data_IF_751492777021
#
_entry.id   IF_751492777021
#
_cell.length_a   1.000
_cell.length_b   1.000
_cell.length_c   1.000
_cell.angle_alpha   90.00
_cell.angle_beta   90.00
_cell.angle_gamma   90.00
#
_symmetry.space_group_name_H-M   'P 1'
#
loop_
_entity.id
_entity.type
_entity.pdbx_description
1 polymer ?
#
# COMPACT_ATOMS: atom_id res chain seq x y z
N UNK A 1 -5.24 -9.94 -33.79
CA UNK A 1 -4.94 -8.46 -33.11
C UNK A 1 -5.28 -7.68 -33.55
N UNK A 2 -6.49 -7.52 -32.14
CA UNK A 2 -7.70 -6.34 -32.67
C UNK A 2 -6.80 -5.50 -32.50
N UNK A 3 -7.06 -4.17 -33.15
CA UNK A 3 -6.56 -2.56 -32.57
C UNK A 3 -7.50 -2.49 -31.62
N UNK A 4 -7.24 -2.29 -30.42
CA UNK A 4 -7.58 -1.32 -29.34
C UNK A 4 -7.87 -0.05 -29.54
N UNK A 5 -9.09 0.46 -29.71
CA UNK A 5 -9.45 1.36 -30.13
C UNK A 5 -8.72 2.53 -29.01
N UNK A 6 -7.84 3.59 -29.88
CA UNK A 6 -7.42 4.90 -28.80
C UNK A 6 -8.31 5.40 -27.83
N UNK A 7 -9.57 5.31 -28.59
CA UNK A 7 -10.77 6.21 -27.61
C UNK A 7 -11.12 4.91 -26.30
N UNK A 8 -10.96 3.83 -26.72
CA UNK A 8 -11.24 2.70 -25.38
C UNK A 8 -10.08 2.80 -24.26
N UNK A 9 -9.08 2.96 -24.77
CA UNK A 9 -8.10 2.94 -23.97
C UNK A 9 -7.75 4.14 -23.02
N UNK A 10 -8.21 5.63 -23.70
CA UNK A 10 -8.29 6.31 -22.70
C UNK A 10 -9.48 6.70 -22.14
N UNK A 11 -10.48 5.90 -22.37
CA UNK A 11 -12.07 5.26 -21.43
C UNK A 11 -11.53 4.55 -20.26
N UNK A 12 -10.79 3.62 -20.80
CA UNK A 12 -9.95 2.58 -19.38
C UNK A 12 -9.13 3.53 -18.39
N UNK A 13 -8.13 4.10 -19.18
CA UNK A 13 -7.41 5.24 -18.26
C UNK A 13 -8.38 5.95 -17.45
N UNK A 14 -9.08 7.14 -17.78
CA UNK A 14 -10.20 7.75 -17.27
C UNK A 14 -10.40 7.18 -16.06
N UNK A 15 -11.29 6.05 -16.31
CA UNK A 15 -11.83 5.44 -15.23
C UNK A 15 -11.08 4.62 -14.02
N UNK A 16 -9.68 4.45 -14.16
CA UNK A 16 -9.04 3.98 -13.39
C UNK A 16 -8.48 5.21 -12.57
N UNK A 17 -8.43 6.46 -13.46
CA UNK A 17 -8.06 7.35 -12.42
C UNK A 17 -9.03 7.89 -11.47
N UNK A 18 -10.45 7.97 -11.97
CA UNK A 18 -11.42 8.02 -10.80
C UNK A 18 -11.41 7.26 -9.60
N UNK A 19 -11.28 5.81 -10.28
CA UNK A 19 -10.95 4.91 -9.04
C UNK A 19 -10.04 5.37 -8.15
N UNK A 20 -8.93 5.69 -8.43
CA UNK A 20 -7.86 5.87 -7.64
C UNK A 20 -8.27 7.07 -6.77
N UNK A 21 -8.65 7.65 -7.52
CA UNK A 21 -9.11 9.97 -6.41
C UNK A 21 -10.42 9.05 -5.89
N UNK A 22 -11.13 8.43 -5.80
CA UNK A 22 -12.12 7.85 -5.15
C UNK A 22 -11.60 7.01 -3.78
N UNK A 23 -10.34 6.13 -3.88
CA UNK A 23 -9.71 5.69 -3.04
C UNK A 23 -9.18 6.40 -2.11
N UNK A 24 -8.10 7.44 -2.71
CA UNK A 24 -7.37 8.74 -2.07
C UNK A 24 -8.64 9.18 -1.28
N UNK A 25 -9.87 9.83 -1.50
CA UNK A 25 -10.82 10.11 -0.76
C UNK A 25 -11.52 9.66 -0.08
N UNK A 26 -11.65 8.43 -0.35
CA UNK A 26 -12.12 7.46 1.00
C UNK A 26 -11.07 7.29 2.21
N UNK A 27 -10.08 7.11 1.72
CA UNK A 27 -8.87 6.98 2.85
C UNK A 27 -8.58 8.43 3.89
N UNK A 28 -8.27 9.05 2.95
CA UNK A 28 -8.35 10.82 3.59
C UNK A 28 -9.51 11.39 4.82
N UNK A 29 -10.66 10.81 4.23
CA UNK A 29 -11.77 11.16 4.77
C UNK A 29 -12.35 10.03 6.25
N UNK A 30 -11.69 9.00 6.06
CA UNK A 30 -11.28 7.78 7.12
C UNK A 30 -10.29 8.41 7.89
N UNK A 31 -9.23 8.93 7.90
CA UNK A 31 -8.10 9.29 8.35
C UNK A 31 -8.53 10.91 9.44
N UNK A 32 -9.65 11.82 8.36
CA UNK A 32 -10.42 12.73 9.05
C UNK A 32 -10.81 12.93 9.68
N UNK A 33 -11.41 11.98 9.62
CA UNK A 33 -12.86 11.48 11.08
C UNK A 33 -12.40 11.22 12.61
N UNK A 34 -10.94 10.78 12.10
CA UNK A 34 -10.23 10.05 13.40
C UNK A 34 -9.17 11.12 13.85
N UNK A 35 -9.17 12.59 13.65
CA UNK A 35 -8.30 13.40 14.18
C UNK A 35 -8.72 13.97 15.58
N UNK A 36 -7.87 14.65 16.40
CA UNK A 36 -7.27 13.51 17.26
C UNK A 36 -7.25 13.20 18.17
N UNK A 37 -6.30 11.85 18.29
CA UNK A 37 -6.11 10.53 19.51
C UNK A 37 -6.88 9.66 19.37
N UNK A 38 -7.80 9.27 18.04
CA UNK A 38 -8.98 8.17 18.16
C UNK A 38 -8.21 6.75 17.47
N UNK A 39 -8.79 5.83 18.33
CA UNK A 39 -8.40 4.75 17.62
C UNK A 39 -8.75 4.33 16.23
N UNK A 40 -7.26 3.69 15.61
CA UNK A 40 -7.00 3.75 13.95
C UNK A 40 -8.01 2.81 13.25
N UNK A 41 -8.88 2.14 14.18
CA UNK A 41 -10.41 1.65 13.50
C UNK A 41 -10.63 1.95 11.91
N UNK A 42 -11.18 2.97 12.31
CA UNK A 42 -12.14 3.81 10.89
C UNK A 42 -11.01 3.73 9.44
N UNK A 43 -9.85 4.18 9.48
CA UNK A 43 -8.57 3.93 8.73
C UNK A 43 -8.94 2.43 8.63
N UNK A 44 -8.53 2.01 9.21
CA UNK A 44 -8.28 -0.21 8.97
C UNK A 44 -9.26 -0.79 8.31
N UNK A 45 -10.38 -0.26 8.93
CA UNK A 45 -11.83 -0.82 8.26
C UNK A 45 -11.49 -0.25 6.59
N UNK A 46 -10.99 0.99 6.55
CA UNK A 46 -11.06 1.41 4.89
C UNK A 46 -10.20 0.80 4.03
N UNK A 47 -8.93 0.54 5.01
CA UNK A 47 -8.08 -0.28 4.70
C UNK A 47 -7.92 -1.89 4.08
N UNK A 48 -8.59 -2.10 4.96
CA UNK A 48 -9.42 -3.74 4.27
C UNK A 48 -9.81 -4.03 3.56
N UNK A 49 -11.03 -3.14 3.40
CA UNK A 49 -11.70 -3.31 2.27
C UNK A 49 -11.13 -2.96 0.96
N UNK A 50 -9.85 -1.81 0.93
CA UNK A 50 -9.18 -1.48 -0.29
C UNK A 50 -8.25 -2.61 -0.69
N UNK A 51 -8.04 -3.50 0.08
CA UNK A 51 -7.44 -4.66 -0.17
C UNK A 51 -8.67 -6.08 -0.61
N UNK A 52 -9.31 -5.91 0.09
CA UNK A 52 -10.35 -7.13 -0.69
C UNK A 52 -10.89 -6.58 -2.11
N UNK A 53 -11.20 -5.19 -2.12
CA UNK A 53 -11.57 -4.69 -3.68
C UNK A 53 -9.91 -4.89 -4.61
N UNK A 54 -9.14 -4.57 -4.04
CA UNK A 54 -7.88 -5.81 -4.89
C UNK A 54 -7.98 -6.27 -5.14
N UNK A 55 -8.41 -7.46 -4.21
CA UNK A 55 -7.97 -8.65 -4.00
C UNK A 55 -9.28 -9.28 -5.18
N UNK A 56 -10.29 -9.26 -5.29
CA UNK A 56 -11.84 -8.72 -6.20
C UNK A 56 -11.14 -8.52 -8.13
N UNK A 57 -10.80 -7.54 -7.47
CA UNK A 57 -10.47 -6.69 -9.01
C UNK A 57 -8.50 -6.94 -9.64
N UNK A 58 -8.66 -7.98 -9.28
CA UNK A 58 -6.89 -8.61 -9.19
C UNK A 58 -6.30 -8.33 -10.92
N UNK A 59 -5.28 -7.40 -10.45
CA UNK A 59 -4.61 -6.52 -11.40
C UNK A 59 -3.62 -7.53 -12.52
N UNK A 60 -3.03 -8.04 -11.82
CA UNK A 60 -1.98 -8.93 -12.61
C UNK A 60 -2.13 -10.60 -12.85
N UNK A 61 -1.35 -11.20 -13.39
CA UNK A 61 -1.87 -12.42 -14.33
C UNK A 61 -1.33 -13.31 -12.95
N UNK A 62 -1.76 -13.53 -12.32
CA UNK A 62 -1.44 -14.64 -11.18
C UNK A 62 -2.32 -15.98 -10.84
N UNK A 63 -1.43 -16.60 -10.14
CA UNK A 63 -2.32 -18.13 -9.47
C UNK A 63 -3.19 -17.71 -8.33
N UNK A 64 -4.25 -18.43 -7.99
CA UNK A 64 -4.97 -18.36 -6.83
C UNK A 64 -4.07 -18.57 -5.69
N UNK A 65 -3.14 -18.77 -5.42
CA UNK A 65 -2.08 -19.09 -4.60
C UNK A 65 -1.05 -17.65 -4.24
N UNK A 66 -1.15 -17.01 -5.06
CA UNK A 66 -0.43 -15.56 -5.32
C UNK A 66 -1.38 -14.07 -4.55
N UNK A 67 -2.94 -15.01 -4.81
CA UNK A 67 -4.06 -13.91 -4.24
C UNK A 67 -4.24 -14.59 -2.65
N UNK A 68 -3.67 -15.27 -2.43
CA UNK A 68 -3.89 -16.01 -0.71
C UNK A 68 -2.99 -15.43 -0.07
N UNK A 69 -1.58 -15.79 -0.67
CA UNK A 69 -0.82 -15.00 0.02
C UNK A 69 -0.55 -13.72 0.22
N UNK A 70 -0.93 -12.71 -0.62
CA UNK A 70 -1.13 -11.42 -1.28
C UNK A 70 -2.22 -10.96 0.05
N UNK A 71 -3.10 -11.38 0.14
CA UNK A 71 -4.20 -11.75 1.75
C UNK A 71 -3.64 -11.48 3.12
N UNK A 72 -3.23 -12.79 2.71
CA UNK A 72 -2.31 -13.17 4.43
C UNK A 72 -1.16 -12.08 4.54
N UNK A 73 -0.19 -11.27 3.80
CA UNK A 73 0.85 -10.90 3.91
C UNK A 73 0.07 -9.52 4.14
N UNK A 74 -0.80 -8.90 3.59
CA UNK A 74 -2.02 -7.63 3.72
C UNK A 74 -2.52 -7.68 5.16
N UNK A 75 -3.07 -8.54 5.22
CA UNK A 75 -3.82 -8.73 6.63
C UNK A 75 -3.03 -8.84 7.65
N UNK A 76 -2.04 -9.39 7.66
CA UNK A 76 -0.60 -9.35 8.99
C UNK A 76 -0.19 -8.16 8.97
N UNK A 77 -0.04 -7.08 7.66
CA UNK A 77 0.30 -6.26 7.75
C UNK A 77 -0.50 -4.85 8.50
N UNK A 78 -1.98 -5.30 8.20
CA UNK A 78 -2.79 -4.57 8.86
C UNK A 78 -3.05 -5.16 10.53
N UNK A 79 -2.64 -6.29 10.95
CA UNK A 79 -2.68 -6.27 11.94
C UNK A 79 -1.49 -5.62 13.25
N UNK A 80 -0.39 -5.55 12.86
CA UNK A 80 0.95 -5.14 12.65
C UNK A 80 0.76 -3.34 13.46
N UNK A 81 -0.37 -2.58 12.78
CA UNK A 81 -1.08 -1.37 13.15
C UNK A 81 -0.94 -1.09 14.73
N UNK A 82 -1.70 -2.07 15.42
CA UNK A 82 -2.19 -2.46 16.22
C UNK A 82 -1.68 -3.17 17.40
N UNK A 83 -0.87 -4.09 17.04
CA UNK A 83 -0.38 -5.14 17.60
C UNK A 83 1.16 -4.81 17.50
N UNK A 84 1.90 -4.44 18.71
CA UNK A 84 3.09 -4.13 18.28
C UNK A 84 4.20 -5.34 18.24
N UNK A 85 5.12 -4.82 17.13
CA UNK A 85 6.10 -5.99 16.69
C UNK A 85 7.03 -6.19 18.17
N UNK A 86 7.60 -7.13 18.61
CA UNK A 86 8.33 -7.69 19.62
C UNK A 86 9.66 -7.61 19.54
N UNK A 87 10.07 -6.28 19.57
CA UNK A 87 11.58 -5.46 19.84
C UNK A 87 11.96 -5.81 20.76
N UNK A 88 12.95 -5.47 21.08
CA UNK A 88 13.80 -5.27 22.28
C UNK A 88 14.47 -4.44 22.95
N UNK A 89 15.64 -3.74 22.82
CA UNK A 89 15.25 -1.96 23.25
C UNK A 89 15.02 -1.52 22.42
N UNK A 90 14.11 -0.61 22.07
CA UNK A 90 13.23 0.27 21.49
C UNK A 90 14.53 1.73 21.64
N UNK A 91 14.78 2.48 20.38
CA UNK A 91 14.54 3.87 20.90
C UNK A 91 14.05 5.08 21.87
N UNK A 92 14.49 5.80 22.68
CA UNK A 92 13.94 6.80 23.31
C UNK A 92 13.10 7.75 22.87
N UNK A 93 13.61 8.01 21.23
CA UNK A 93 12.92 8.60 20.22
C UNK A 93 11.99 7.88 19.07
N UNK A 94 11.88 7.25 19.89
CA UNK A 94 10.40 6.28 18.86
C UNK A 94 9.84 5.43 20.28
N UNK A 95 10.14 5.55 21.81
CA UNK A 95 8.77 5.62 22.69
C UNK A 95 7.89 6.98 22.98
N UNK A 96 6.55 6.13 22.81
CA UNK A 96 5.68 7.09 23.48
C UNK A 96 5.95 7.53 24.95
N UNK A 97 5.22 8.63 25.60
CA UNK A 97 5.18 9.28 26.79
C UNK A 97 4.81 8.18 27.47
N UNK A 98 3.82 6.98 27.57
CA UNK A 98 3.64 6.21 28.57
C UNK A 98 4.62 4.48 28.54
N UNK A 99 5.97 5.10 28.01
CA UNK A 99 6.57 3.79 27.48
C UNK A 99 6.23 2.94 25.94
N UNK A 100 5.51 2.65 25.46
CA UNK A 100 4.70 2.17 24.41
C UNK A 100 5.79 2.56 23.29
N UNK A 101 5.66 1.12 22.42
CA UNK A 101 6.33 1.73 21.34
C UNK A 101 5.35 2.76 20.17
N UNK A 102 6.12 3.54 19.55
CA UNK A 102 4.95 4.40 18.83
C UNK A 102 4.48 3.36 17.04
N UNK A 103 3.10 3.25 17.42
CA UNK A 103 2.79 1.99 16.21
C UNK A 103 3.61 2.46 14.43
N UNK A 104 3.50 3.33 14.40
CA UNK A 104 4.39 3.20 12.98
C UNK A 104 6.07 2.62 12.57
N UNK A 105 6.96 3.43 14.22
CA UNK A 105 7.96 2.29 14.28
C UNK A 105 7.56 0.66 14.18
N UNK A 106 7.15 0.49 14.93
CA UNK A 106 6.68 -1.25 15.84
C UNK A 106 6.12 -1.88 14.10
N UNK A 107 4.95 -1.42 12.93
CA UNK A 107 4.96 -1.57 12.24
C UNK A 107 5.64 -1.31 11.12
N UNK A 108 6.68 -0.57 11.09
CA UNK A 108 8.07 -0.47 10.11
C UNK A 108 9.06 -1.64 10.45
N UNK A 109 8.97 -2.02 11.63
CA UNK A 109 9.92 -3.32 11.56
C UNK A 109 9.25 -4.77 11.31
N UNK A 110 7.88 -4.66 11.52
CA UNK A 110 7.17 -6.06 11.15
C UNK A 110 7.15 -5.85 9.19
N UNK A 111 6.74 -4.80 8.79
CA UNK A 111 7.17 -4.45 7.52
C UNK A 111 8.39 -4.96 6.80
N UNK A 112 9.58 -4.76 7.56
CA UNK A 112 10.62 -4.90 6.61
C UNK A 112 10.95 -6.61 7.09
N UNK A 113 10.67 -7.13 7.92
CA UNK A 113 10.44 -8.59 7.95
C UNK A 113 9.47 -9.35 7.12
N UNK A 114 8.18 -8.72 7.16
CA UNK A 114 7.39 -9.39 6.21
C UNK A 114 7.92 -8.65 4.53
N UNK A 115 8.49 -8.10 4.60
CA UNK A 115 9.19 -7.83 2.96
C UNK A 115 10.22 -9.12 3.04
N UNK A 116 11.12 -9.38 3.12
CA UNK A 116 12.24 -10.29 3.45
C UNK A 116 11.29 -11.68 3.39
N UNK A 117 10.03 -12.12 4.21
CA UNK A 117 9.41 -13.00 4.37
C UNK A 117 9.05 -13.54 3.01
N UNK A 118 8.15 -12.44 2.40
CA UNK A 118 7.49 -12.44 0.66
C UNK A 118 8.31 -12.51 0.03
N UNK A 119 9.41 -12.01 -0.28
CA UNK A 119 10.78 -12.20 -0.95
C UNK A 119 10.96 -13.85 -0.86
N UNK A 120 11.27 -14.03 0.08
CA UNK A 120 12.08 -15.64 0.53
C UNK A 120 10.88 -16.67 -0.25
N UNK A 121 9.69 -16.19 0.42
CA UNK A 121 8.16 -17.51 0.02
C UNK A 121 8.32 -17.10 -1.54
N UNK A 122 8.47 -16.14 -2.14
CA UNK A 122 8.25 -15.77 -3.66
C UNK A 122 8.97 -16.38 -4.50
N UNK A 123 10.26 -16.07 -4.31
CA UNK A 123 12.11 -16.87 -4.52
C UNK A 123 11.86 -18.84 -4.20
N UNK A 124 11.39 -18.75 -3.25
CA UNK A 124 11.38 -20.44 -2.82
C UNK A 124 10.19 -21.18 -3.95
N UNK A 125 8.99 -20.36 -3.85
CA UNK A 125 7.76 -20.70 -4.88
C UNK A 125 8.50 -21.25 -6.12
N UNK A 126 9.03 -20.31 -6.36
CA UNK A 126 9.90 -20.39 -8.12
C UNK A 126 10.88 -21.36 -8.05
N UNK A 127 11.55 -21.27 -6.92
CA UNK A 127 12.88 -22.60 -7.40
C UNK A 127 12.15 -24.40 -6.98
N UNK A 128 11.08 -24.11 -6.22
CA UNK A 128 10.00 -25.48 -6.59
C UNK A 128 9.15 -25.91 -7.30
N UNK A 129 9.14 -25.22 -8.56
CA UNK A 129 8.82 -25.28 -9.85
C UNK A 129 9.55 -26.53 -10.33
N UNK A 130 9.05 -27.50 -11.26
CA UNK A 130 9.79 -28.69 -12.35
C UNK A 130 9.83 -28.07 -13.17
N UNK A 131 8.98 -26.68 -14.18
CA UNK A 131 9.41 -26.30 -15.13
C UNK A 131 9.28 -24.46 -15.00
N UNK A 132 10.67 -24.16 -15.71
CA UNK A 132 11.35 -22.80 -15.05
C UNK A 132 10.43 -21.75 -16.36
N UNK A 133 9.18 -21.48 -16.88
CA UNK A 133 9.33 -20.97 -18.02
C UNK A 133 8.86 -19.64 -17.15
N UNK A 134 8.79 -18.57 -18.05
CA UNK A 134 8.62 -17.58 -17.19
C UNK A 134 8.54 -16.82 -15.97
N UNK A 135 9.69 -17.36 -15.03
CA UNK A 135 10.30 -17.24 -13.77
C UNK A 135 9.88 -15.90 -13.93
N UNK A 136 10.66 -14.74 -14.17
CA UNK A 136 10.82 -13.48 -13.98
C UNK A 136 9.67 -12.69 -13.95
N UNK A 137 8.42 -12.94 -14.74
CA UNK A 137 6.81 -12.22 -14.87
C UNK A 137 6.43 -12.91 -13.64
N UNK A 138 6.71 -13.99 -13.26
CA UNK A 138 5.34 -14.19 -12.41
C UNK A 138 6.16 -14.04 -10.90
N UNK A 139 7.73 -13.74 -10.71
CA UNK A 139 8.03 -12.91 -9.89
C UNK A 139 7.20 -11.57 -9.60
N UNK A 140 7.98 -10.93 -10.42
CA UNK A 140 7.16 -9.39 -10.68
C UNK A 140 5.54 -9.40 -9.75
N UNK A 141 4.53 -10.31 -10.71
CA UNK A 141 3.40 -10.08 -10.34
C UNK A 141 3.57 -10.10 -8.86
N UNK A 142 3.66 -11.37 -8.22
CA UNK A 142 3.70 -11.97 -6.97
C UNK A 142 4.41 -10.87 -5.89
N UNK A 143 5.71 -10.59 -6.33
CA UNK A 143 6.33 -9.78 -5.04
C UNK A 143 5.31 -8.18 -5.45
N UNK A 144 5.42 -7.43 -6.23
CA UNK A 144 4.17 -6.39 -7.09
C UNK A 144 2.91 -6.54 -6.41
N UNK A 145 1.94 -7.30 -6.42
CA UNK A 145 0.94 -7.65 -5.56
C UNK A 145 1.23 -7.93 -3.95
N UNK A 146 2.08 -8.56 -3.48
CA UNK A 146 2.25 -8.64 -2.16
C UNK A 146 3.19 -7.22 -1.52
N UNK A 147 3.60 -6.52 -2.27
CA UNK A 147 4.58 -5.29 -1.31
C UNK A 147 2.91 -4.34 -1.45
N UNK A 148 2.18 -4.22 -2.60
CA UNK A 148 1.20 -3.19 -2.44
C UNK A 148 0.10 -3.46 -1.16
N UNK A 149 -0.09 -5.08 -1.23
CA UNK A 149 -0.73 -5.54 0.04
C UNK A 149 -0.42 -5.46 1.75
N UNK A 150 0.95 -5.24 1.31
CA UNK A 150 1.65 -4.69 2.77
C UNK A 150 1.57 -3.31 2.64
N UNK A 151 1.73 -2.11 1.87
CA UNK A 151 1.69 -1.29 2.12
C UNK A 151 0.48 -0.67 2.70
N UNK A 152 -0.65 -1.31 2.10
CA UNK A 152 -1.58 0.15 2.65
C UNK A 152 -2.23 -0.01 4.20
N UNK A 153 -1.67 -1.09 4.86
CA UNK A 153 -1.70 -0.56 6.09
C UNK A 153 -1.23 0.66 6.70
N UNK A 154 -0.18 1.36 6.20
CA UNK A 154 0.40 2.56 5.90
C UNK A 154 -0.40 3.91 5.58
N UNK A 155 -1.65 3.31 5.28
CA UNK A 155 -2.76 4.43 5.45
C UNK A 155 -2.91 4.73 6.91
N UNK A 156 -3.12 3.52 8.02
CA UNK A 156 -3.65 3.88 8.86
C UNK A 156 -3.06 4.66 9.62
N UNK A 157 -2.00 5.17 9.79
CA UNK A 157 -1.11 6.71 10.20
C UNK A 157 -1.16 8.04 9.80
N UNK A 158 -2.04 8.07 8.71
CA UNK A 158 -2.01 9.26 8.17
C UNK A 158 -3.11 9.79 9.00
N UNK A 159 -3.97 9.73 10.64
CA UNK A 159 -4.51 10.58 11.23
C UNK A 159 -3.18 11.47 12.11
N UNK A 160 -2.22 10.45 12.53
CA UNK A 160 -0.98 10.97 13.62
C UNK A 160 -0.26 11.90 12.45
N UNK A 161 0.02 11.44 10.86
CA UNK A 161 0.88 12.52 10.06
C UNK A 161 0.03 13.41 10.42
N UNK A 162 -1.51 13.62 9.70
CA UNK A 162 -2.21 14.94 9.59
C UNK A 162 -2.09 15.92 10.62
N UNK A 163 -2.06 15.16 12.31
CA UNK A 163 -1.94 15.78 13.19
C UNK A 163 -0.66 16.61 13.24
N UNK A 164 0.47 15.78 12.87
CA UNK A 164 2.04 16.50 12.68
C UNK A 164 2.08 17.73 11.88
N UNK A 165 1.55 17.45 10.77
CA UNK A 165 1.19 18.49 8.84
C UNK A 165 0.69 19.71 10.08
N UNK A 166 -0.64 19.45 10.54
CA UNK A 166 -1.00 21.13 11.38
C UNK A 166 -0.61 21.66 12.13
N UNK A 167 0.61 21.19 12.43
CA UNK A 167 1.59 21.91 13.27
C UNK A 167 1.93 23.20 12.38
N UNK A 168 1.90 23.25 11.50
CA UNK A 168 2.76 24.51 10.57
C UNK A 168 3.97 24.86 9.97
N UNK A 169 4.65 23.49 10.16
CA UNK A 169 6.45 23.68 10.28
C UNK A 169 6.69 23.60 9.06
N UNK A 170 8.06 23.87 8.88
CA UNK A 170 8.47 24.01 6.91
C UNK A 170 8.72 22.36 6.51
N UNK A 171 9.23 21.68 7.78
CA UNK A 171 9.67 20.57 7.24
C UNK A 171 7.90 19.34 7.32
N UNK A 172 6.67 19.88 7.88
CA UNK A 172 5.54 19.34 7.42
C UNK A 172 5.10 19.93 5.96
N UNK A 173 5.38 21.04 5.79
CA UNK A 173 5.14 21.72 4.19
C UNK A 173 5.93 20.73 2.97
N UNK A 174 7.35 21.09 3.54
CA UNK A 174 8.15 20.29 2.46
C UNK A 174 7.71 18.65 2.23
N UNK A 175 7.14 17.95 3.58
CA UNK A 175 6.56 16.59 3.38
C UNK A 175 5.57 16.76 3.06
N UNK A 176 4.45 17.35 3.19
CA UNK A 176 3.35 16.94 2.07
C UNK A 176 3.09 17.78 0.34
N UNK A 177 4.68 18.47 0.21
CA UNK A 177 4.07 18.99 -0.70
C UNK A 177 5.16 17.24 -2.08
N UNK A 178 6.29 16.71 -1.29
CA UNK A 178 6.31 15.62 -1.55
C UNK A 178 5.56 14.43 -1.63
N UNK A 179 4.79 14.45 -1.04
CA UNK A 179 3.05 13.50 -0.75
C UNK A 179 2.57 13.16 -1.94
N UNK A 180 2.27 14.82 -2.26
CA UNK A 180 1.25 15.20 -3.25
C UNK A 180 2.22 15.02 -4.99
N UNK A 181 3.55 15.23 -4.86
CA UNK A 181 4.47 14.79 -6.04
C UNK A 181 4.23 13.62 -6.23
N UNK A 182 4.83 12.30 -5.28
CA UNK A 182 4.82 11.33 -5.53
C UNK A 182 3.44 10.13 -5.92
N UNK A 183 1.80 10.85 -4.89
CA UNK A 183 0.95 10.69 -5.71
C UNK A 183 0.75 10.65 -6.80
N UNK A 184 1.06 12.33 -7.51
CA UNK A 184 0.61 12.47 -8.59
C UNK A 184 2.11 11.44 -9.77
N UNK A 185 3.10 11.19 -9.51
CA UNK A 185 3.98 10.28 -9.95
C UNK A 185 3.46 9.17 -10.26
N UNK A 186 2.68 8.17 -9.04
CA UNK A 186 2.27 7.01 -9.14
C UNK A 186 0.61 7.10 -9.81
N UNK A 187 0.07 8.03 -10.06
CA UNK A 187 -0.52 8.28 -11.05
C UNK A 187 -0.70 7.85 -12.38
N UNK A 188 0.26 8.98 -12.92
CA UNK A 188 0.88 8.65 -13.98
C UNK A 188 1.21 7.28 -14.58
N UNK A 189 2.45 6.49 -13.36
CA UNK A 189 2.65 5.25 -13.21
C UNK A 189 1.64 4.32 -13.84
N UNK A 190 0.40 4.24 -13.36
CA UNK A 190 -0.84 3.63 -13.04
C UNK A 190 -1.35 3.90 -14.48
N UNK A 191 -1.14 4.96 -15.06
CA UNK A 191 -1.58 4.86 -16.82
C UNK A 191 -0.70 4.61 -17.64
N UNK A 192 0.56 4.10 -17.39
CA UNK A 192 1.53 3.10 -18.39
C UNK A 192 1.04 1.41 -17.68
N UNK A 193 1.15 1.34 -16.27
CA UNK A 193 0.20 0.12 -16.34
C UNK A 193 -1.11 -0.44 -16.40
N UNK A 194 -1.85 0.09 -16.34
CA UNK A 194 -3.30 -0.39 -16.97
C UNK A 194 -3.22 -0.37 -18.89
N UNK A 195 -2.33 0.72 -19.40
CA UNK A 195 -1.84 0.32 -20.62
C UNK A 195 -1.47 -1.04 -21.03
N UNK A 196 -0.32 -1.38 -20.36
CA UNK A 196 0.53 -2.56 -20.43
C UNK A 196 0.38 -3.74 -19.73
N UNK A 197 -0.89 -3.71 -19.18
CA UNK A 197 -1.35 -4.66 -18.45
C UNK A 197 -1.97 -5.96 -19.21
N UNK A 198 -1.72 -6.82 -19.13
CA UNK A 198 -1.89 -8.47 -19.40
C UNK A 198 -2.66 -9.27 -18.08
N UNK A 199 -3.68 -8.76 -17.53
CA UNK A 199 -4.22 -9.38 -16.71
C UNK A 199 -5.29 -11.13 -16.82
N UNK A 200 -5.38 -11.67 -15.90
CA UNK A 200 -6.22 -12.57 -16.29
C UNK A 200 -7.23 -12.63 -16.75
N UNK A 201 -7.74 -13.34 -18.11
CA UNK A 201 -9.54 -13.24 -19.05
C UNK A 201 -10.61 -13.79 -17.83
N UNK A 202 -9.83 -13.85 -16.68
CA UNK A 202 -11.29 -14.24 -16.46
C UNK A 202 -12.04 -12.87 -15.14
N UNK A 203 -11.17 -12.13 -15.03
CA UNK A 203 -11.67 -11.40 -13.99
C UNK A 203 -11.91 -10.03 -15.04
N UNK A 204 -13.14 -9.79 -14.06
CA UNK A 204 -13.74 -8.33 -14.80
C UNK A 204 -13.36 -7.24 -14.32
N UNK A 205 -12.97 -6.36 -14.84
CA UNK A 205 -12.50 -4.78 -14.82
C UNK A 205 -11.20 -4.58 -13.57
N UNK A 206 -10.02 -5.41 -14.51
CA UNK A 206 -8.78 -5.31 -13.46
C UNK A 206 -8.04 -3.93 -13.47
N UNK A 207 -8.85 -3.08 -14.54
CA UNK A 207 -8.01 -1.78 -13.83
C UNK A 207 -7.95 -1.23 -12.79
N UNK A 208 -9.24 -1.59 -12.22
CA UNK A 208 -9.82 -1.10 -10.54
C UNK A 208 -8.68 -1.45 -10.11
N UNK A 209 -8.19 -3.07 -9.74
CA UNK A 209 -7.22 -3.07 -9.11
C UNK A 209 -5.75 -2.49 -9.18
N UNK A 210 -5.58 -1.86 -10.61
CA UNK A 210 -4.53 -1.20 -10.96
C UNK A 210 -4.55 0.25 -10.40
N UNK A 211 -5.70 0.77 -10.41
CA UNK A 211 -5.67 2.09 -9.76
C UNK A 211 -5.50 1.75 -8.27
N UNK A 212 -6.16 0.96 -8.07
CA UNK A 212 -5.93 0.83 -6.70
C UNK A 212 -4.15 0.07 -5.93
N UNK A 213 -3.92 0.20 -6.76
CA UNK A 213 -2.12 -0.77 -6.55
C UNK A 213 -1.73 0.50 -6.82
N UNK A 214 -1.41 1.41 -7.22
CA UNK A 214 -0.87 2.55 -6.92
C UNK A 214 -1.04 3.43 -5.58
N UNK A 215 -2.47 3.34 -5.21
CA UNK A 215 -2.93 3.81 -3.78
C UNK A 215 -2.26 3.34 -2.75
N UNK A 216 -2.34 2.05 -2.60
CA UNK A 216 -1.67 0.84 -1.93
C UNK A 216 -0.47 1.26 -1.26
N UNK A 217 0.36 1.39 -2.53
CA UNK A 217 1.99 1.75 -2.67
C UNK A 217 2.11 3.46 -1.74
N UNK A 218 1.47 4.02 -1.61
CA UNK A 218 1.42 5.42 -1.29
C UNK A 218 1.34 5.27 0.36
N UNK A 219 0.87 4.36 0.69
CA UNK A 219 0.63 3.67 1.85
C UNK A 219 2.11 3.83 2.73
N UNK A 220 3.11 2.78 2.03
CA UNK A 220 4.12 3.30 2.57
C UNK A 220 4.82 4.59 2.72
N UNK A 221 4.39 6.03 2.22
CA UNK A 221 5.48 7.08 1.93
C UNK A 221 4.68 7.79 2.94
N UNK A 222 3.58 7.68 3.62
CA UNK A 222 2.32 8.22 4.72
C UNK A 222 3.30 7.86 5.49
N UNK A 223 3.35 6.08 6.35
CA UNK A 223 4.16 5.59 6.84
C UNK A 223 5.67 6.28 7.48
N UNK A 224 6.31 6.30 6.47
CA UNK A 224 7.98 6.81 6.37
C UNK A 224 7.93 8.34 6.43
N UNK A 225 6.85 8.91 6.10
CA UNK A 225 6.74 10.46 6.63
C UNK A 225 6.45 10.18 7.79
N UNK A 226 5.11 9.85 8.74
CA UNK A 226 5.30 10.04 10.17
C UNK A 226 6.56 9.31 10.56
N UNK A 227 7.35 8.59 10.46
CA UNK A 227 9.07 8.17 11.06
C UNK A 227 9.49 9.16 11.09
N UNK A 228 9.94 9.90 10.00
CA UNK A 228 10.51 11.01 9.79
C UNK A 228 10.29 11.90 10.33
N UNK A 229 9.36 12.32 10.46
CA UNK A 229 8.36 14.14 11.16
C UNK A 229 8.44 13.69 12.12
N UNK A 230 8.37 12.39 12.83
CA UNK A 230 7.98 12.25 14.17
C UNK A 230 9.16 12.07 14.68
N UNK A 231 10.72 11.88 14.31
CA UNK A 231 11.99 12.44 14.45
C UNK A 231 12.58 14.00 14.57
N UNK A 232 11.83 15.16 13.78
CA UNK A 232 11.95 15.85 13.41
C UNK A 232 11.56 17.12 14.65
N UNK A 233 10.29 16.19 14.85
CA UNK A 233 9.03 17.36 15.03
C UNK A 233 8.40 17.01 16.60
N UNK A 234 8.86 15.64 16.69
CA UNK A 234 8.66 14.82 18.22
C UNK A 234 9.95 15.45 19.21
#
# INVERSE_FOLDING_TARGET
MTEITWKECKNKVLRMLLVQLSAYALLIAAAAVTLPGADPTVPRVVACLTLVVFLVFWPLRGTMLDRVVTLLFGAASLMFVTVPFPAGKVPPDQTAADGSTLPWYSWALAMGLLLVMLVVFSFGRQMAREKRDHLIRALSHAVTSGVAALAVAGWCFLPDLGAMLAKGTVAGTVALIILIVLGLALAVASTLWVRDADPDPDIRYPWIGTGLMSVMLMGVTIAATALVLGRIIG
#
